data_IF_730328303825
#
_entry.id   IF_730328303825
#
_cell.length_a   1.000
_cell.length_b   1.000
_cell.length_c   1.000
_cell.angle_alpha   90.00
_cell.angle_beta   90.00
_cell.angle_gamma   90.00
#
_symmetry.space_group_name_H-M   'P 1'
#
loop_
_entity.id
_entity.type
_entity.pdbx_description
1 polymer ?
#
# COMPACT_ATOMS: atom_id res chain seq x y z
N UNK A 1 6.08 2.29 -12.09
CA UNK A 1 5.22 3.30 -10.93
C UNK A 1 5.07 2.37 -9.43
N UNK A 2 4.82 1.41 -8.86
CA UNK A 2 4.62 0.37 -8.35
C UNK A 2 5.66 0.23 -7.45
N UNK A 3 6.53 -0.23 -7.94
CA UNK A 3 8.02 -0.73 -7.97
C UNK A 3 8.75 0.91 -7.05
N UNK A 4 8.54 2.24 -7.55
CA UNK A 4 9.54 3.06 -6.92
C UNK A 4 8.61 3.28 -5.76
N UNK A 5 7.32 3.44 -5.63
CA UNK A 5 6.53 3.68 -4.66
C UNK A 5 7.16 2.54 -3.21
N UNK A 6 7.02 1.56 -3.25
CA UNK A 6 8.17 0.46 -2.83
C UNK A 6 9.32 0.99 -1.88
N UNK A 7 9.84 1.07 -3.06
CA UNK A 7 11.63 1.79 -2.92
C UNK A 7 11.17 2.82 -1.93
N UNK A 8 10.39 3.58 -2.05
CA UNK A 8 10.77 4.41 -0.57
C UNK A 8 9.71 4.75 0.50
N UNK A 9 8.55 3.59 0.62
CA UNK A 9 8.07 2.99 1.52
C UNK A 9 8.96 2.46 2.20
N UNK A 10 9.89 1.24 1.44
CA UNK A 10 10.58 0.46 2.10
C UNK A 10 11.92 1.41 2.69
N UNK A 11 12.54 2.50 2.39
CA UNK A 11 13.28 3.51 2.37
C UNK A 11 12.86 4.37 3.85
N UNK A 12 11.43 4.34 3.73
CA UNK A 12 10.92 5.08 5.36
C UNK A 12 10.82 3.86 6.20
N UNK A 13 10.60 2.58 5.87
CA UNK A 13 10.88 1.88 7.00
C UNK A 13 12.21 1.38 7.53
N UNK A 14 13.24 1.37 6.55
CA UNK A 14 14.25 1.55 7.11
C UNK A 14 14.40 2.55 7.90
N UNK A 15 14.58 3.99 7.73
CA UNK A 15 14.69 5.22 8.30
C UNK A 15 14.14 4.87 9.91
N UNK A 16 13.07 4.20 9.94
CA UNK A 16 12.45 4.10 11.03
C UNK A 16 12.62 3.39 12.09
N UNK A 17 13.57 1.47 11.52
CA UNK A 17 13.67 0.27 12.25
C UNK A 17 15.19 0.80 12.48
N UNK A 18 16.20 1.84 12.11
CA UNK A 18 17.40 2.07 12.54
C UNK A 18 17.05 3.15 14.19
N UNK A 19 16.52 3.96 14.40
CA UNK A 19 16.50 4.38 15.31
C UNK A 19 17.16 6.10 15.02
N UNK A 20 18.02 6.14 13.61
CA UNK A 20 18.71 7.62 13.08
C UNK A 20 17.40 8.18 12.24
N UNK A 21 16.86 9.10 13.31
CA UNK A 21 15.84 10.12 12.63
C UNK A 21 16.76 10.60 11.67
N UNK A 22 16.14 10.82 10.54
CA UNK A 22 17.41 11.84 9.22
C UNK A 22 17.90 11.07 8.24
N UNK A 23 17.73 10.69 6.99
CA UNK A 23 18.59 10.79 6.10
C UNK A 23 19.01 12.78 6.35
N UNK A 24 20.29 13.02 6.76
CA UNK A 24 20.33 14.18 7.27
C UNK A 24 20.81 14.64 5.66
N UNK A 25 20.44 15.11 4.33
CA UNK A 25 20.99 15.64 3.30
C UNK A 25 22.00 15.89 4.24
N UNK A 26 23.24 16.79 3.13
CA UNK A 26 24.32 17.37 3.45
C UNK A 26 23.76 18.83 4.14
N UNK A 27 23.43 19.21 4.99
CA UNK A 27 23.16 20.67 5.34
C UNK A 27 22.21 20.67 6.46
N UNK A 28 21.76 19.66 6.90
CA UNK A 28 20.76 19.61 8.19
C UNK A 28 19.37 20.52 8.09
N UNK A 29 18.93 19.88 6.38
CA UNK A 29 17.36 20.24 6.32
C UNK A 29 16.27 19.02 6.35
N UNK A 30 15.00 19.74 6.50
CA UNK A 30 14.26 18.77 6.82
C UNK A 30 13.98 18.08 5.23
N UNK A 31 14.26 17.16 5.16
CA UNK A 31 14.34 16.43 3.54
C UNK A 31 12.78 15.47 3.75
N UNK A 32 11.92 16.53 3.01
CA UNK A 32 10.82 16.18 2.17
C UNK A 32 11.01 15.15 0.86
N UNK A 33 10.65 13.97 1.29
CA UNK A 33 10.61 12.41 0.49
C UNK A 33 9.53 12.75 -0.95
N UNK A 34 8.60 13.50 -0.53
CA UNK A 34 6.83 13.68 -1.31
C UNK A 34 7.23 14.82 -2.42
N UNK A 35 8.42 15.46 -2.13
CA UNK A 35 8.73 16.76 -3.19
C UNK A 35 9.67 16.49 -4.07
N UNK A 36 9.71 16.38 -5.49
CA UNK A 36 10.88 15.96 -6.22
C UNK A 36 10.17 15.63 -7.94
N UNK A 37 10.70 15.05 -8.78
CA UNK A 37 10.74 14.96 -9.56
C UNK A 37 10.61 13.58 -10.27
N UNK A 38 10.04 12.93 -11.06
CA UNK A 38 10.16 11.93 -12.11
C UNK A 38 11.47 11.92 -12.79
N UNK A 39 11.94 11.08 -12.93
CA UNK A 39 13.77 11.30 -13.74
C UNK A 39 13.98 9.88 -14.48
N UNK A 40 14.30 9.87 -15.52
CA UNK A 40 14.27 8.85 -16.24
C UNK A 40 15.90 8.10 -15.68
N UNK A 41 16.01 6.95 -15.97
CA UNK A 41 16.75 5.82 -15.23
C UNK A 41 16.92 4.19 -15.93
N UNK A 42 18.07 4.12 -16.49
CA UNK A 42 18.17 2.89 -17.54
C UNK A 42 18.04 1.88 -16.70
N UNK A 43 18.64 1.99 -15.73
CA UNK A 43 19.20 0.97 -14.50
C UNK A 43 17.09 0.33 -13.81
N UNK A 44 16.42 0.76 -14.30
CA UNK A 44 15.05 0.76 -14.11
C UNK A 44 14.37 -0.54 -15.09
N UNK A 45 13.35 -1.19 -15.02
CA UNK A 45 12.95 -1.53 -13.91
C UNK A 45 13.48 -2.36 -12.54
N UNK A 46 13.35 -1.96 -11.05
CA UNK A 46 14.15 -2.80 -9.99
C UNK A 46 13.88 -3.89 -9.92
N UNK A 47 12.88 -4.81 -10.94
CA UNK A 47 12.66 -5.85 -11.25
C UNK A 47 11.80 -5.85 -12.64
N UNK A 48 12.18 -7.62 -13.25
CA UNK A 48 11.28 -8.15 -14.44
C UNK A 48 10.13 -8.45 -13.89
N UNK A 49 8.67 -7.67 -14.16
CA UNK A 49 8.05 -8.67 -13.73
C UNK A 49 7.28 -10.25 -14.27
N UNK A 50 8.04 -10.10 -15.36
CA UNK A 50 7.80 -11.79 -15.78
C UNK A 50 8.69 -12.90 -15.41
N UNK A 51 9.35 -12.31 -14.09
CA UNK A 51 9.47 -13.35 -13.46
C UNK A 51 9.15 -13.39 -11.93
N UNK A 52 8.26 -12.59 -11.74
CA UNK A 52 7.60 -12.92 -11.15
C UNK A 52 6.19 -14.07 -11.02
N UNK A 53 6.26 -15.38 -10.61
CA UNK A 53 5.01 -16.15 -11.12
C UNK A 53 3.87 -15.59 -10.55
N UNK A 54 3.74 -15.04 -9.56
CA UNK A 54 2.29 -14.79 -8.73
C UNK A 54 1.68 -13.00 -8.97
N UNK A 55 2.35 -12.65 -9.86
CA UNK A 55 2.16 -11.52 -10.12
C UNK A 55 0.02 -11.53 -10.20
N UNK A 56 -0.86 -10.75 -10.03
CA UNK A 56 -2.27 -10.80 -10.75
C UNK A 56 -2.17 -10.54 -12.23
N UNK A 57 -2.64 -11.13 -12.93
CA UNK A 57 -3.03 -10.80 -14.38
C UNK A 57 -3.51 -9.29 -14.30
N UNK A 58 -4.16 -8.13 -13.22
CA UNK A 58 -4.77 -6.97 -13.57
C UNK A 58 -3.68 -6.20 -13.00
N UNK A 59 -2.21 -6.57 -12.83
CA UNK A 59 -1.17 -5.92 -12.78
C UNK A 59 -0.28 -6.16 -13.59
N UNK A 60 -0.34 -7.03 -15.03
CA UNK A 60 0.39 -7.67 -15.56
C UNK A 60 0.59 -6.83 -17.08
N UNK A 61 0.66 -6.14 -16.86
CA UNK A 61 0.64 -5.27 -18.46
C UNK A 61 1.30 -5.65 -19.42
N UNK A 62 2.30 -6.10 -19.22
CA UNK A 62 3.25 -7.19 -20.33
C UNK A 62 2.77 -8.18 -20.88
N UNK A 63 2.39 -8.93 -19.88
CA UNK A 63 1.50 -10.22 -20.61
C UNK A 63 0.48 -9.72 -21.25
N UNK A 64 -0.47 -8.78 -20.46
CA UNK A 64 -1.90 -8.48 -21.05
C UNK A 64 -1.10 -7.54 -22.53
N UNK A 65 -0.21 -7.45 -23.25
CA UNK A 65 0.04 -7.05 -24.47
C UNK A 65 0.52 -5.70 -24.60
N UNK A 66 0.51 -4.95 -23.51
CA UNK A 66 0.99 -3.33 -23.50
C UNK A 66 2.40 -3.59 -24.62
N UNK A 67 2.97 -3.06 -25.27
CA UNK A 67 4.43 -3.18 -26.39
C UNK A 67 4.89 -2.03 -25.79
N UNK A 68 4.79 -0.67 -24.89
CA UNK A 68 5.53 0.10 -24.41
C UNK A 68 6.65 0.04 -23.41
N UNK A 69 7.70 -0.35 -22.94
CA UNK A 69 8.41 -0.35 -21.45
C UNK A 69 9.47 1.09 -20.96
N UNK A 70 8.51 2.41 -21.75
CA UNK A 70 9.37 3.59 -21.21
C UNK A 70 9.10 3.96 -19.91
N UNK A 71 7.93 3.42 -19.55
CA UNK A 71 7.16 3.83 -18.46
C UNK A 71 7.53 3.00 -16.78
N UNK A 72 8.60 1.81 -17.36
CA UNK A 72 8.97 1.34 -16.61
C UNK A 72 10.84 1.94 -15.95
N UNK A 73 10.92 2.61 -16.87
CA UNK A 73 12.47 3.30 -16.56
C UNK A 73 12.23 4.85 -16.18
N UNK A 74 11.87 5.06 -15.34
CA UNK A 74 11.27 6.12 -14.46
C UNK A 74 11.31 5.73 -12.74
N UNK A 75 12.08 6.85 -12.23
CA UNK A 75 12.38 6.75 -10.70
C UNK A 75 12.26 7.69 -10.36
N UNK A 76 11.68 7.88 -8.96
CA UNK A 76 11.49 9.46 -8.12
C UNK A 76 12.88 9.65 -7.54
N UNK A 77 13.10 10.97 -7.63
CA UNK A 77 14.10 11.77 -7.58
C UNK A 77 13.50 13.28 -6.52
N UNK A 78 13.96 12.78 -5.15
CA UNK A 78 13.62 13.70 -4.01
C UNK A 78 14.22 14.90 -4.57
N UNK A 79 14.08 16.06 -4.39
CA UNK A 79 14.53 17.18 -4.31
C UNK A 79 15.87 17.67 -3.28
N UNK A 80 15.38 17.11 -1.53
CA UNK A 80 15.82 17.17 -0.73
C UNK A 80 17.70 15.97 -1.27
N UNK A 81 17.63 15.35 -1.73
CA UNK A 81 18.91 14.42 -2.33
C UNK A 81 18.63 12.97 -2.63
N UNK A 82 19.64 12.24 -3.10
CA UNK A 82 19.52 11.19 -3.52
C UNK A 82 19.14 10.15 -2.75
N UNK A 83 17.49 9.83 -2.53
CA UNK A 83 17.68 7.97 -1.95
C UNK A 83 18.39 7.29 -2.47
N UNK A 84 18.99 6.49 -1.08
CA UNK A 84 19.82 5.33 -1.25
C UNK A 84 19.39 4.56 -2.31
N UNK A 85 20.78 4.08 -3.38
CA UNK A 85 20.26 3.50 -4.56
C UNK A 85 19.96 2.25 -4.58
N UNK A 86 20.42 1.51 -3.74
CA UNK A 86 20.37 -0.23 -3.24
C UNK A 86 19.89 -0.28 -2.26
N UNK A 87 18.86 -0.35 -1.47
CA UNK A 87 18.60 -1.52 -0.59
C UNK A 87 18.39 -3.22 -1.78
N UNK A 88 19.90 -3.69 -1.25
CA UNK A 88 19.40 -5.01 -1.71
C UNK A 88 18.15 -5.89 -1.18
N UNK A 89 17.91 -6.87 -1.78
CA UNK A 89 16.75 -8.04 -1.26
C UNK A 89 17.50 -8.33 -0.15
N UNK A 90 18.73 -8.91 0.33
CA UNK A 90 19.36 -9.04 1.17
C UNK A 90 19.30 -8.42 2.60
N UNK A 91 20.05 -7.37 2.05
CA UNK A 91 19.91 -6.30 3.53
C UNK A 91 18.65 -5.67 3.59
N UNK A 92 17.15 -5.85 3.14
CA UNK A 92 15.62 -6.03 3.53
C UNK A 92 15.44 -6.87 4.11
N UNK A 93 16.06 -8.31 4.24
CA UNK A 93 15.48 -9.18 4.49
C UNK A 93 16.30 -9.62 6.35
N UNK A 94 17.19 -8.95 6.28
CA UNK A 94 18.54 -9.15 7.11
C UNK A 94 18.39 -7.91 8.20
N UNK A 95 17.79 -6.72 7.96
CA UNK A 95 16.83 -5.58 8.55
C UNK A 95 15.20 -6.22 9.02
N UNK A 96 14.72 -7.20 8.57
CA UNK A 96 13.62 -7.33 8.66
C UNK A 96 13.54 -8.39 9.25
N UNK A 97 14.76 -9.23 9.38
CA UNK A 97 14.74 -10.85 9.84
C UNK A 97 14.12 -10.61 11.40
N UNK A 98 13.00 -11.79 11.38
CA UNK A 98 11.89 -12.34 12.24
C UNK A 98 10.82 -11.28 12.41
N UNK A 99 10.43 -10.52 12.08
CA UNK A 99 9.50 -9.25 11.04
C UNK A 99 8.41 -9.14 10.44
N UNK A 100 6.96 -8.99 11.03
CA UNK A 100 5.98 -9.01 9.99
C UNK A 100 5.41 -7.17 9.63
N UNK A 101 5.52 -7.39 8.25
CA UNK A 101 4.78 -6.31 7.29
C UNK A 101 3.69 -6.58 6.84
N UNK A 102 2.41 -5.80 7.26
CA UNK A 102 1.40 -5.91 6.93
C UNK A 102 0.83 -4.75 5.78
N UNK A 103 0.35 -5.16 4.68
CA UNK A 103 -0.81 -3.91 3.90
C UNK A 103 -1.94 -3.81 4.05
N UNK A 104 -2.39 -3.00 4.58
CA UNK A 104 -4.10 -2.79 5.06
C UNK A 104 -4.83 -2.26 4.07
N UNK A 105 -5.68 -2.74 3.14
CA UNK A 105 -6.63 -1.63 2.27
C UNK A 105 -7.37 -2.08 1.15
N UNK A 106 -7.24 -1.72 0.18
CA UNK A 106 -8.01 -1.50 -1.41
C UNK A 106 -6.82 -2.54 -2.38
N UNK A 107 -7.32 -2.59 -3.31
CA UNK A 107 -5.87 -2.88 -4.72
C UNK A 107 -4.79 -2.45 -4.64
N UNK A 108 -4.88 -1.07 -4.26
CA UNK A 108 -3.73 -0.13 -4.39
C UNK A 108 -2.84 -0.95 -3.11
N UNK A 109 -3.09 -1.57 -1.92
CA UNK A 109 -2.13 -2.02 -1.10
C UNK A 109 -1.93 -3.08 -1.65
N UNK A 110 -2.76 -4.04 -2.51
CA UNK A 110 -2.61 -5.28 -2.93
C UNK A 110 -1.40 -5.35 -4.30
N UNK A 111 -1.75 -4.03 -4.84
CA UNK A 111 -0.57 -3.33 -5.89
C UNK A 111 0.87 -3.51 -4.99
N UNK A 112 0.67 -2.63 -4.57
CA UNK A 112 2.26 -2.33 -3.59
C UNK A 112 2.62 -3.81 -2.65
N UNK A 113 1.89 -4.47 -2.60
CA UNK A 113 2.26 -5.67 -2.05
C UNK A 113 2.81 -6.45 -2.96
N UNK A 114 2.13 -6.86 -3.88
CA UNK A 114 2.99 -7.80 -4.99
C UNK A 114 3.58 -6.92 -5.66
N UNK A 115 4.13 -5.93 -5.75
CA UNK A 115 5.30 -5.31 -6.14
C UNK A 115 6.12 -5.39 -5.04
N UNK A 116 6.53 -5.17 -4.05
CA UNK A 116 7.57 -5.49 -2.80
C UNK A 116 7.94 -6.93 -2.71
N UNK A 117 6.67 -7.78 -3.00
CA UNK A 117 7.09 -9.60 -2.87
C UNK A 117 7.74 -9.91 -4.30
N UNK A 118 7.71 -9.43 -5.35
CA UNK A 118 8.12 -9.74 -6.66
C UNK A 118 9.72 -8.65 -6.63
N UNK A 119 9.70 -7.78 -5.96
CA UNK A 119 10.90 -7.57 -5.67
C UNK A 119 12.07 -8.16 -5.37
N UNK A 120 11.59 -8.60 -3.91
CA UNK A 120 12.22 -9.37 -3.24
C UNK A 120 12.58 -11.05 -3.51
N UNK A 121 11.75 -11.38 -3.98
CA UNK A 121 11.76 -12.63 -5.20
C UNK A 121 12.89 -12.50 -6.03
N UNK A 122 12.55 -11.54 -7.08
CA UNK A 122 13.32 -11.53 -8.01
C UNK A 122 14.87 -11.31 -7.79
N UNK A 123 15.07 -10.46 -6.83
CA UNK A 123 16.27 -10.26 -6.28
C UNK A 123 16.89 -11.50 -5.40
N UNK A 124 16.48 -12.78 -5.09
CA UNK A 124 16.60 -13.73 -4.28
C UNK A 124 16.12 -14.98 -4.88
N UNK A 125 16.39 -15.09 -5.95
CA UNK A 125 16.24 -16.24 -6.83
C UNK A 125 16.87 -18.00 -6.56
N UNK A 126 17.38 -17.49 -5.12
CA UNK A 126 17.65 -19.29 -4.65
C UNK A 126 17.72 -18.99 -3.49
N UNK A 127 16.68 -17.91 -2.83
CA UNK A 127 16.52 -18.44 -1.42
C UNK A 127 14.71 -18.91 -1.99
N UNK A 128 14.47 -20.04 -0.92
CA UNK A 128 13.09 -20.67 -0.68
C UNK A 128 12.35 -19.59 -0.25
N UNK A 129 10.99 -19.62 -0.57
CA UNK A 129 9.89 -18.66 -0.17
C UNK A 129 8.48 -19.72 -0.16
N UNK A 130 7.76 -19.27 0.56
CA UNK A 130 5.88 -19.55 0.74
C UNK A 130 5.55 -18.62 0.55
N UNK A 131 4.08 -18.85 -0.28
CA UNK A 131 2.97 -17.81 -0.52
C UNK A 131 2.02 -18.36 -0.49
N UNK A 132 0.94 -18.04 0.45
CA UNK A 132 -0.58 -18.21 0.08
C UNK A 132 -1.11 -17.17 -0.12
N UNK A 133 -1.81 -17.17 -1.56
CA UNK A 133 -2.72 -16.03 -2.27
C UNK A 133 -3.80 -16.94 -2.52
N UNK A 134 -5.35 -16.43 -1.41
CA UNK A 134 -6.64 -16.40 -2.38
C UNK A 134 -6.77 -15.88 -3.71
N UNK A 135 -7.92 -16.72 -4.25
CA UNK A 135 -8.14 -15.79 -5.43
C UNK A 135 -8.91 -14.94 -5.32
N UNK A 136 -8.00 -13.48 -5.96
CA UNK A 136 -8.72 -12.03 -5.80
C UNK A 136 -10.31 -11.88 -6.40
N UNK A 137 -11.38 -11.58 -5.69
CA UNK A 137 -12.64 -11.05 -6.03
C UNK A 137 -12.78 -10.00 -5.08
N UNK A 138 -13.58 -9.33 -6.68
CA UNK A 138 -14.25 -7.91 -6.86
C UNK A 138 -15.58 -8.29 -5.85
N UNK A 139 -14.76 -8.03 -4.58
CA UNK A 139 -16.44 -7.97 -3.35
C UNK A 139 -15.82 -6.96 -2.01
N UNK A 140 -16.22 -6.97 -0.89
CA UNK A 140 -15.91 -6.41 0.19
C UNK A 140 -15.70 -7.31 1.04
N UNK A 141 -15.16 -8.64 0.79
CA UNK A 141 -14.26 -9.91 1.74
C UNK A 141 -13.58 -9.71 2.07
N UNK A 142 -13.03 -9.85 3.65
CA UNK A 142 -11.85 -9.96 3.88
C UNK A 142 -11.17 -10.90 3.64
N UNK A 143 -9.88 -10.85 2.78
CA UNK A 143 -9.09 -12.06 2.65
C UNK A 143 -7.17 -11.58 3.45
N UNK A 144 -6.46 -12.82 3.30
CA UNK A 144 -5.15 -12.49 3.71
C UNK A 144 -4.40 -13.52 2.81
N UNK A 145 -3.37 -12.52 2.34
CA UNK A 145 -2.52 -13.12 1.80
C UNK A 145 -1.32 -13.24 2.26
N UNK A 146 -0.08 -14.15 2.53
CA UNK A 146 0.94 -13.95 2.87
C UNK A 146 2.16 -14.62 2.16
N UNK A 147 3.10 -13.78 1.81
CA UNK A 147 4.02 -14.01 1.64
C UNK A 147 5.52 -14.48 2.42
N UNK A 148 6.38 -15.40 2.67
CA UNK A 148 7.57 -15.81 3.54
C UNK A 148 8.50 -16.22 2.88
N UNK A 149 9.82 -15.39 3.85
CA UNK A 149 10.98 -16.09 3.46
C UNK A 149 11.49 -16.51 4.62
N UNK A 150 11.31 -18.29 4.92
CA UNK A 150 11.80 -18.73 5.77
C UNK A 150 13.08 -18.53 6.34
N UNK A 151 14.16 -18.83 5.53
CA UNK A 151 15.45 -18.84 5.73
C UNK A 151 15.89 -17.31 6.99
N UNK A 152 15.06 -16.03 6.71
CA UNK A 152 14.95 -15.03 7.37
C UNK A 152 14.20 -14.79 7.88
N UNK A 153 13.02 -15.40 8.58
CA UNK A 153 11.77 -15.46 9.24
C UNK A 153 11.07 -14.49 9.05
N UNK A 154 11.04 -13.63 7.62
CA UNK A 154 10.30 -12.53 7.31
C UNK A 154 8.93 -13.04 6.68
N UNK A 155 7.89 -12.06 6.89
CA UNK A 155 6.47 -12.72 6.48
C UNK A 155 6.25 -11.16 5.96
N UNK A 156 5.62 -10.62 4.53
CA UNK A 156 5.14 -9.87 3.83
C UNK A 156 3.36 -10.04 3.97
N UNK A 157 2.57 -9.74 4.27
CA UNK A 157 1.26 -9.96 4.32
C UNK A 157 0.33 -9.06 3.66
N UNK A 158 -0.48 -9.47 3.04
CA UNK A 158 -1.48 -8.28 2.90
C UNK A 158 -2.94 -8.98 3.02
N UNK A 159 -3.68 -7.85 3.94
CA UNK A 159 -4.81 -7.87 4.56
C UNK A 159 -6.05 -7.25 3.63
N UNK A 160 -6.97 -7.41 3.15
CA UNK A 160 -7.94 -6.87 2.38
C UNK A 160 -8.94 -6.41 3.19
N UNK A 161 -9.10 -5.19 3.37
CA UNK A 161 -10.17 -4.27 4.05
C UNK A 161 -10.30 -2.70 3.43
N UNK A 162 -10.91 -3.09 2.56
CA UNK A 162 -11.07 -1.75 1.59
C UNK A 162 -11.59 -0.21 1.67
N UNK A 163 -12.18 -0.12 3.14
CA UNK A 163 -12.84 0.65 3.84
C UNK A 163 -12.02 1.27 5.17
N UNK A 164 -10.93 0.07 5.61
CA UNK A 164 -10.44 0.32 7.04
C UNK A 164 -11.54 0.34 8.13
N UNK A 165 -12.93 0.54 8.22
CA UNK A 165 -14.21 0.60 8.63
C UNK A 165 -15.33 -0.63 8.16
N UNK A 166 -15.86 -1.26 8.76
CA UNK A 166 -16.86 -2.17 8.32
C UNK A 166 -18.25 -2.39 7.61
N UNK A 167 -18.29 -3.26 7.08
CA UNK A 167 -19.55 -3.19 6.57
C UNK A 167 -20.35 -4.31 6.56
N UNK A 168 -21.30 -4.50 7.52
CA UNK A 168 -22.43 -5.15 7.86
C UNK A 168 -23.62 -5.23 7.36
N UNK A 169 -24.27 -6.44 7.62
CA UNK A 169 -25.35 -6.69 7.15
C UNK A 169 -26.39 -6.76 7.80
N UNK A 170 -27.40 -6.14 7.70
CA UNK A 170 -28.92 -5.49 8.61
C UNK A 170 -29.87 -5.81 8.00
N UNK A 171 -30.31 -7.41 8.42
CA UNK A 171 -31.70 -8.13 7.26
C UNK A 171 -30.77 -8.48 5.89
N UNK A 172 -31.54 -7.59 4.85
CA UNK A 172 -31.46 -6.98 3.30
C UNK A 172 -30.10 -6.48 2.85
N UNK A 173 -29.77 -5.47 4.05
CA UNK A 173 -28.90 -4.47 3.32
C UNK A 173 -27.72 -4.43 4.14
N UNK A 174 -26.80 -3.84 3.16
CA UNK A 174 -25.19 -3.87 3.45
C UNK A 174 -25.16 -2.24 4.02
N UNK A 175 -24.78 -1.62 5.39
CA UNK A 175 -24.48 -0.66 5.65
C UNK A 175 -22.64 -0.68 6.39
N UNK A 176 -22.59 0.71 5.46
CA UNK A 176 -21.43 1.00 5.87
C UNK A 176 -21.17 1.69 6.99
N UNK A 177 -20.29 0.89 8.25
CA UNK A 177 -20.63 1.62 9.57
C UNK A 177 -19.34 2.21 9.86
N UNK A 178 -19.67 3.78 9.99
CA UNK A 178 -18.42 4.55 9.44
C UNK A 178 -17.36 4.38 10.68
N UNK A 179 -18.09 4.30 12.06
CA UNK A 179 -17.12 4.49 13.48
C UNK A 179 -17.47 3.13 13.88
N UNK A 180 -16.86 2.07 13.39
CA UNK A 180 -16.69 0.81 14.08
C UNK A 180 -15.56 -0.02 12.73
N UNK A 181 -14.64 -0.57 13.36
CA UNK A 181 -13.25 -1.41 13.50
C UNK A 181 -13.52 -2.99 13.82
N UNK A 182 -14.29 -3.68 13.09
CA UNK A 182 -14.07 -4.94 13.72
C UNK A 182 -12.77 -5.57 12.69
N UNK A 183 -12.16 -7.32 13.90
CA UNK A 183 -11.83 -8.32 13.17
C UNK A 183 -10.27 -7.82 12.80
N UNK A 184 -9.47 -7.03 13.77
CA UNK A 184 -8.67 -6.11 13.73
C UNK A 184 -7.43 -7.28 14.21
N UNK A 185 -7.60 -8.34 14.95
CA UNK A 185 -6.84 -9.48 15.53
C UNK A 185 -5.80 -9.67 14.75
N UNK A 186 -5.87 -10.02 13.31
CA UNK A 186 -5.03 -10.13 12.42
C UNK A 186 -3.71 -8.99 12.17
N UNK A 187 -4.05 -7.78 12.45
CA UNK A 187 -3.06 -6.68 12.91
C UNK A 187 -2.31 -6.64 13.60
N UNK A 188 -2.72 -7.50 14.75
CA UNK A 188 -1.89 -7.28 15.83
C UNK A 188 -0.70 -8.48 15.76
N UNK A 189 0.08 -7.91 16.76
CA UNK A 189 2.18 -8.54 16.07
C UNK A 189 2.56 -8.15 15.16
N UNK A 190 2.20 -7.15 14.43
CA UNK A 190 2.88 -6.49 13.24
C UNK A 190 4.03 -5.88 13.69
N UNK A 191 5.01 -5.54 12.77
CA UNK A 191 6.43 -5.09 13.23
C UNK A 191 5.68 -3.37 11.99
N UNK A 192 5.53 -3.81 11.49
CA UNK A 192 4.82 -2.57 10.67
C UNK A 192 3.56 -3.10 9.56
N UNK A 193 3.14 -1.79 9.92
CA UNK A 193 1.20 -1.85 9.45
C UNK A 193 1.50 -1.11 7.99
N UNK A 194 0.88 -0.68 6.68
CA UNK A 194 1.08 -0.04 5.65
C UNK A 194 -0.87 0.12 5.09
N UNK A 195 -1.56 0.93 5.65
CA UNK A 195 -2.78 1.55 5.74
C UNK A 195 -2.98 1.96 4.04
N UNK A 196 -4.17 1.63 3.37
CA UNK A 196 -4.34 2.19 2.60
C UNK A 196 -6.14 2.30 2.17
N UNK A 197 -7.19 3.21 1.97
CA UNK A 197 -8.04 3.21 1.59
C UNK A 197 -8.61 4.31 1.05
N UNK A 198 -9.31 4.91 -0.74
CA UNK A 198 -9.98 5.82 -0.35
C UNK A 198 -10.54 5.58 -2.02
N UNK A 199 -9.94 4.09 -2.79
CA UNK A 199 -10.86 3.66 -4.15
C UNK A 199 -12.19 3.27 -4.57
N UNK A 200 -12.36 2.65 -3.14
CA UNK A 200 -13.96 2.35 -3.57
C UNK A 200 -14.87 3.45 -2.02
N UNK A 201 -14.87 4.45 -1.89
CA UNK A 201 -15.35 5.32 -1.49
C UNK A 201 -15.75 5.98 -2.77
N UNK A 202 -15.37 6.18 -3.82
CA UNK A 202 -15.95 7.08 -4.98
C UNK A 202 -16.86 6.33 -5.68
N UNK A 203 -16.94 4.64 -5.80
CA UNK A 203 -17.90 3.96 -6.08
C UNK A 203 -19.57 3.72 -6.00
N UNK A 204 -20.26 4.13 -7.13
CA UNK A 204 -21.56 4.48 -6.87
C UNK A 204 -22.48 3.57 -8.29
N UNK A 205 -24.04 3.53 -8.50
CA UNK A 205 -24.51 2.24 -8.37
C UNK A 205 -24.23 1.41 -8.41
N UNK A 206 -24.25 0.19 -9.54
CA UNK A 206 -24.04 -1.24 -8.91
C UNK A 206 -22.71 -1.43 -8.38
N UNK A 207 -22.17 -0.78 -8.95
CA UNK A 207 -20.73 -1.09 -7.98
C UNK A 207 -20.32 -0.71 -6.40
N UNK A 208 -21.60 0.02 -6.34
CA UNK A 208 -21.73 0.15 -4.23
C UNK A 208 -21.58 -1.11 -3.55
N UNK A 209 -20.55 -1.45 -2.89
CA UNK A 209 -20.84 -2.34 -1.22
C UNK A 209 -21.75 -2.25 -0.79
N UNK A 210 -22.61 -1.02 -0.77
CA UNK A 210 -23.51 -0.34 0.44
C UNK A 210 -24.97 0.03 -0.12
N UNK A 211 -25.69 -0.26 0.70
CA UNK A 211 -26.88 0.17 0.38
C UNK A 211 -27.30 1.56 1.41
N UNK A 212 -26.74 1.72 1.98
CA UNK A 212 -27.01 2.51 3.71
C UNK A 212 -25.21 2.96 4.35
N UNK A 213 -25.08 4.40 4.92
CA UNK A 213 -24.05 4.63 5.41
C UNK A 213 -24.29 4.80 6.45
N UNK A 214 -24.30 4.21 8.08
CA UNK A 214 -24.25 4.83 9.19
C UNK A 214 -23.25 5.36 9.75
N UNK A 215 -23.74 6.89 10.28
CA UNK A 215 -22.52 7.49 11.27
C UNK A 215 -23.31 7.45 12.59
N UNK A 216 -22.35 7.41 13.75
CA UNK A 216 -23.49 6.71 14.86
C UNK A 216 -24.47 6.38 14.82
N UNK A 217 -25.39 6.86 15.61
CA UNK A 217 -26.78 6.91 15.85
C UNK A 217 -28.02 7.44 14.53
N UNK A 218 -27.36 7.70 13.51
CA UNK A 218 -27.84 8.54 11.91
C UNK A 218 -27.19 7.56 10.91
N UNK A 219 -28.56 7.44 10.11
CA UNK A 219 -28.34 6.34 9.21
C UNK A 219 -28.89 7.16 7.70
N UNK A 220 -28.07 6.73 6.50
CA UNK A 220 -28.69 7.67 5.20
C UNK A 220 -28.23 6.62 3.94
N UNK A 221 -29.34 6.83 3.57
CA UNK A 221 -29.28 6.28 2.16
C UNK A 221 -28.01 6.56 1.31
N UNK A 222 -27.40 7.51 1.13
CA UNK A 222 -26.43 8.24 0.61
C UNK A 222 -25.78 9.35 1.38
N UNK A 223 -24.54 9.34 1.04
CA UNK A 223 -23.58 10.96 2.06
C UNK A 223 -22.52 11.25 0.99
N UNK A 224 -21.85 12.27 1.13
CA UNK A 224 -20.90 13.06 0.83
C UNK A 224 -19.48 12.25 1.17
N UNK A 225 -18.84 11.76 -0.28
CA UNK A 225 -18.07 10.79 -0.03
C UNK A 225 -16.53 11.32 0.41
N UNK A 226 -16.66 12.40 0.46
CA UNK A 226 -15.26 13.11 1.70
C UNK A 226 -15.53 12.99 2.70
N UNK A 227 -16.56 13.61 3.07
CA UNK A 227 -17.40 13.44 5.12
C UNK A 227 -17.81 11.68 5.51
N UNK A 228 -17.75 10.87 4.46
CA UNK A 228 -17.60 9.59 4.62
C UNK A 228 -16.20 9.12 4.74
N UNK A 229 -15.41 9.75 3.86
CA UNK A 229 -13.93 9.24 4.11
C UNK A 229 -12.92 9.88 5.50
N UNK A 230 -13.85 10.81 5.19
CA UNK A 230 -13.15 11.71 7.32
C UNK A 230 -13.47 11.08 8.37
N UNK A 231 -14.92 10.86 8.34
CA UNK A 231 -15.34 10.08 9.70
C UNK A 231 -14.64 8.50 9.62
N UNK A 232 -14.32 7.85 8.47
CA UNK A 232 -14.04 6.42 8.99
C UNK A 232 -12.49 6.57 9.09
N UNK A 233 -11.85 7.99 8.46
CA UNK A 233 -10.74 7.65 8.66
C UNK A 233 -10.02 8.05 10.30
N UNK A 234 -10.70 9.20 10.75
CA UNK A 234 -10.90 9.53 12.08
C UNK A 234 -10.83 8.81 12.96
N UNK A 235 -12.28 7.72 12.73
CA UNK A 235 -12.20 6.30 13.21
C UNK A 235 -11.31 5.33 13.77
N UNK A 236 -10.65 5.32 12.12
CA UNK A 236 -9.38 4.27 12.08
C UNK A 236 -8.32 5.08 12.62
N UNK A 237 -8.00 6.12 12.78
CA UNK A 237 -6.81 7.14 13.31
C UNK A 237 -6.83 6.71 15.00
N UNK A 238 -8.42 7.00 15.58
CA UNK A 238 -8.64 6.74 16.62
C UNK A 238 -8.08 5.41 17.77
N UNK A 239 -8.68 4.15 16.66
CA UNK A 239 -8.23 3.26 16.30
C UNK A 239 -6.72 2.30 16.56
N UNK A 240 -6.14 2.73 15.72
CA UNK A 240 -4.39 3.26 16.12
C UNK A 240 -4.27 3.64 17.54
N UNK A 241 -4.34 4.38 17.73
CA UNK A 241 -4.58 5.29 18.96
C UNK A 241 -3.99 4.66 19.71
N UNK A 242 -5.27 4.07 20.08
CA UNK A 242 -5.93 3.46 21.42
C UNK A 242 -5.43 1.67 21.29
N UNK A 243 -4.59 1.14 20.36
CA UNK A 243 -4.35 -0.33 20.20
C UNK A 243 -3.00 -0.68 19.65
N UNK A 244 -2.35 0.49 19.24
CA UNK A 244 -1.07 0.39 18.62
C UNK A 244 -0.05 1.03 19.40
N UNK A 245 1.08 0.10 19.95
CA UNK A 245 2.33 1.07 20.47
C UNK A 245 3.11 1.37 19.46
N UNK A 246 3.84 2.46 19.48
CA UNK A 246 4.61 2.78 18.64
C UNK A 246 5.95 2.22 18.68
N UNK A 247 6.29 2.09 20.04
CA UNK A 247 7.59 1.18 20.51
C UNK A 247 8.07 0.30 19.51
N UNK A 248 7.49 0.24 19.10
CA UNK A 248 6.93 -2.10 18.87
C UNK A 248 6.20 -1.65 16.95
N UNK A 249 5.80 -1.17 17.03
CA UNK A 249 4.70 -0.89 15.66
C UNK A 249 5.14 0.02 14.88
N UNK A 250 5.16 0.22 13.50
CA UNK A 250 5.55 1.21 13.08
C UNK A 250 4.44 1.47 11.76
N UNK A 251 3.44 2.64 12.08
CA UNK A 251 2.51 2.63 11.21
C UNK A 251 2.64 3.43 9.92
N UNK A 252 1.89 3.14 8.77
CA UNK A 252 2.13 4.01 7.68
C UNK A 252 0.83 3.82 7.55
N UNK A 253 0.34 5.32 6.54
CA UNK A 253 -0.82 5.43 5.70
C UNK A 253 -0.66 5.50 4.20
N UNK A 254 -0.67 4.74 3.41
CA UNK A 254 -0.24 4.99 1.72
C UNK A 254 -1.85 6.30 1.19
N UNK A 255 -1.36 7.18 0.97
CA UNK A 255 -2.45 8.16 0.65
C UNK A 255 -2.85 7.91 -0.74
N UNK A 256 -3.56 8.71 -1.12
CA UNK A 256 -4.43 8.90 -1.80
C UNK A 256 -3.87 8.26 -3.62
N UNK A 257 -4.06 7.60 -4.55
CA UNK A 257 -3.31 7.06 -5.52
C UNK A 257 -4.10 7.88 -6.78
N UNK A 258 -3.46 8.75 -7.58
CA UNK A 258 -4.81 9.43 -8.58
C UNK A 258 -4.91 8.34 -9.65
N UNK A 259 -6.42 9.41 -10.30
CA UNK A 259 -7.03 8.63 -11.19
C UNK A 259 -6.60 9.28 -12.86
N UNK A 260 -6.18 8.91 -13.93
CA UNK A 260 -6.56 9.36 -14.99
C UNK A 260 -6.97 8.94 -16.16
N UNK A 261 -8.17 9.82 -16.18
CA UNK A 261 -9.75 9.45 -16.84
C UNK A 261 -9.51 10.05 -18.38
N UNK A 262 -8.61 11.24 -18.20
CA UNK A 262 -9.26 12.30 -19.30
C UNK A 262 -8.13 13.03 -19.25
N UNK A 263 -7.56 12.99 -20.73
CA UNK A 263 -6.47 13.18 -21.22
C UNK A 263 -6.11 14.94 -21.22
N UNK A 264 -7.34 15.42 -21.26
CA UNK A 264 -7.19 16.79 -21.18
C UNK A 264 -6.76 18.04 -19.87
N UNK A 265 -6.79 17.11 -18.83
CA UNK A 265 -6.62 17.92 -17.68
C UNK A 265 -5.02 17.39 -16.91
N UNK A 266 -3.80 16.82 -18.33
CA UNK A 266 -2.92 17.03 -18.02
C UNK A 266 -1.34 18.40 -18.18
N UNK A 267 -2.55 19.11 -18.98
CA UNK A 267 -1.82 20.60 -19.11
C UNK A 267 -1.01 21.28 -17.84
N UNK A 268 -1.55 21.09 -16.71
CA UNK A 268 -0.83 21.53 -15.09
C UNK A 268 -0.86 20.50 -14.12
N UNK A 269 -0.99 18.88 -14.63
CA UNK A 269 -0.57 18.33 -13.50
C UNK A 269 0.59 17.56 -13.27
N UNK A 270 1.16 18.47 -12.22
CA UNK A 270 2.41 17.84 -11.60
C UNK A 270 2.05 16.42 -11.00
N UNK A 271 2.50 14.88 -12.16
CA UNK A 271 2.88 14.10 -11.30
C UNK A 271 4.14 14.12 -9.98
N UNK A 272 3.10 14.34 -9.03
CA UNK A 272 4.30 14.32 -7.88
C UNK A 272 4.16 12.73 -7.51
N UNK A 273 5.09 12.59 -6.82
CA UNK A 273 4.80 11.14 -5.91
C UNK A 273 3.96 11.46 -5.04
N UNK A 274 2.94 10.41 -5.36
CA UNK A 274 1.72 9.80 -4.22
C UNK A 274 1.66 9.02 -3.90
N UNK A 275 2.00 9.02 -2.66
CA UNK A 275 2.37 7.70 -1.80
C UNK A 275 1.10 7.85 -0.64
#
# INVERSE_FOLDING_TARGET
MASAFVVLLVLQLLQQVNAKHSYEAEGGSRCDLYEGRWVFDDLHPLYDSTHCPFIENIFNCQKNGRPDKLYQQYRWQPSAGNLPRYLSAEDFLQRFKDKRIMFIGDSLSLNQWQSLTCMLHTAMPHSEFTIEMPPLKYTTERTLSTFTFPQYNVSVMFARNVFLVDIEKEGSWQVLKLNSVKDTKVWEGMDVLIFNTWHWFVHTGNIQPWDFIQDAENTYRDMNRYVAFEQALETWARWVDENMDPSTTKVFFQGISPTHFNFSAHASARMRGFF
#
